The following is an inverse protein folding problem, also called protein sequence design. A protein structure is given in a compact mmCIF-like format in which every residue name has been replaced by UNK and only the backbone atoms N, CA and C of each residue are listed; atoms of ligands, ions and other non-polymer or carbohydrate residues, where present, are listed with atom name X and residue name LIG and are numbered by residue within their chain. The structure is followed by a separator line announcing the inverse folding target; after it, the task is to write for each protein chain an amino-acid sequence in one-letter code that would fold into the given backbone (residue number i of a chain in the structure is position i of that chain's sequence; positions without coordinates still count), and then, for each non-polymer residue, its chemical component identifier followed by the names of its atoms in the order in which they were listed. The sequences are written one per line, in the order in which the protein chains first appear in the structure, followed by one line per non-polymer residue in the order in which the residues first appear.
data_IF_939170247028
#
_entry.id   IF_939170247028
#
_cell.length_a   1.000
_cell.length_b   1.000
_cell.length_c   1.000
_cell.angle_alpha   90.00
_cell.angle_beta   90.00
_cell.angle_gamma   90.00
#
_symmetry.space_group_name_H-M   'P 1'
#
loop_
_entity.id
_entity.type
_entity.pdbx_description
1 polymer ?
#
# COMPACT_ATOMS: atom_id res chain seq x y z
N UNK A 1 19.71 -5.99 -50.58
CA UNK A 1 18.77 -7.54 -50.34
C UNK A 1 19.56 -8.72 -49.34
N UNK A 2 19.43 -8.49 -47.52
CA UNK A 2 19.79 -9.14 -47.00
C UNK A 2 19.15 -10.10 -46.65
N UNK A 3 19.38 -11.71 -46.43
CA UNK A 3 18.21 -12.64 -45.98
C UNK A 3 17.53 -12.60 -45.01
N UNK A 4 15.76 -12.41 -45.41
CA UNK A 4 15.27 -12.37 -44.46
C UNK A 4 14.83 -14.25 -44.85
N UNK A 5 15.72 -14.77 -43.62
CA UNK A 5 15.51 -16.03 -42.98
C UNK A 5 14.36 -16.39 -42.67
N UNK A 6 13.26 -16.90 -43.17
CA UNK A 6 12.18 -16.88 -42.77
C UNK A 6 11.93 -18.20 -41.67
N UNK A 7 12.59 -17.78 -40.55
CA UNK A 7 12.65 -18.25 -39.23
C UNK A 7 11.37 -19.03 -38.53
N UNK A 8 10.43 -18.50 -39.05
CA UNK A 8 9.07 -18.84 -38.76
C UNK A 8 8.58 -20.23 -39.71
N UNK A 9 8.92 -20.55 -40.67
CA UNK A 9 9.26 -21.78 -41.82
C UNK A 9 9.82 -23.25 -41.03
N UNK A 10 10.81 -22.44 -40.13
CA UNK A 10 11.61 -23.93 -39.32
C UNK A 10 11.61 -24.53 -38.37
N UNK A 11 10.25 -23.38 -37.21
CA UNK A 11 10.06 -23.82 -35.98
C UNK A 11 9.00 -24.78 -35.79
N UNK A 12 9.44 -25.77 -34.87
CA UNK A 12 8.16 -27.05 -34.85
C UNK A 12 6.88 -26.51 -33.82
N UNK A 13 5.98 -27.37 -34.38
CA UNK A 13 4.20 -26.67 -34.54
C UNK A 13 4.08 -26.50 -33.05
N UNK A 14 4.59 -27.05 -32.31
CA UNK A 14 4.90 -27.79 -30.45
C UNK A 14 5.00 -26.45 -30.17
N UNK A 15 6.30 -25.93 -30.90
CA UNK A 15 6.64 -24.54 -30.59
C UNK A 15 5.85 -23.37 -30.76
N UNK A 16 5.01 -23.17 -31.84
CA UNK A 16 4.27 -22.32 -32.25
C UNK A 16 2.99 -22.24 -31.53
N UNK A 17 2.50 -23.77 -30.99
CA UNK A 17 1.17 -23.76 -29.58
C UNK A 17 2.20 -23.59 -28.36
N UNK A 18 3.38 -23.73 -28.11
CA UNK A 18 3.34 -22.96 -26.94
C UNK A 18 3.67 -21.35 -27.02
N UNK A 19 3.61 -20.76 -27.94
CA UNK A 19 4.32 -19.65 -27.80
C UNK A 19 2.89 -19.04 -27.82
N UNK A 20 2.09 -19.30 -28.83
CA UNK A 20 0.32 -18.84 -28.86
C UNK A 20 -0.04 -18.89 -27.36
N UNK A 21 -0.34 -19.98 -27.00
CA UNK A 21 -1.05 -19.88 -25.50
C UNK A 21 -0.07 -19.24 -24.85
N UNK A 22 1.12 -18.98 -24.31
CA UNK A 22 1.47 -18.01 -23.29
C UNK A 22 1.48 -16.58 -23.60
N UNK A 23 1.31 -16.18 -25.08
CA UNK A 23 1.04 -14.18 -24.99
C UNK A 23 -0.10 -14.68 -24.86
N UNK A 24 -1.01 -15.46 -25.13
CA UNK A 24 -2.53 -15.63 -24.81
C UNK A 24 -2.48 -14.94 -22.90
N UNK A 25 -2.27 -16.14 -22.40
CA UNK A 25 -1.80 -16.07 -20.92
C UNK A 25 -1.21 -14.93 -20.40
N UNK A 26 -0.11 -14.28 -21.00
CA UNK A 26 0.21 -12.76 -20.05
C UNK A 26 -0.51 -11.98 -20.48
N UNK A 27 -1.24 -11.71 -21.58
CA UNK A 27 -1.86 -10.66 -22.18
C UNK A 27 -3.88 -10.41 -21.41
N UNK A 28 -4.03 -12.08 -20.76
CA UNK A 28 -5.14 -11.96 -19.79
C UNK A 28 -4.72 -11.48 -18.57
N UNK A 29 -3.64 -12.46 -18.24
CA UNK A 29 -3.13 -12.11 -16.62
C UNK A 29 -2.59 -10.23 -16.78
N UNK A 30 -2.10 -9.85 -17.89
CA UNK A 30 -1.75 -8.19 -17.35
C UNK A 30 -3.64 -7.51 -17.90
N UNK A 31 -3.96 -8.11 -18.51
CA UNK A 31 -5.96 -7.11 -18.67
C UNK A 31 -6.53 -7.54 -17.27
N UNK A 32 -6.13 -8.34 -16.11
CA UNK A 32 -6.77 -8.38 -14.81
C UNK A 32 -6.41 -7.34 -14.18
N UNK A 33 -4.91 -7.17 -14.01
CA UNK A 33 -4.21 -6.17 -13.16
C UNK A 33 -4.42 -4.96 -13.69
N UNK A 34 -4.77 -4.73 -15.33
CA UNK A 34 -5.15 -3.22 -15.91
C UNK A 34 -6.23 -3.20 -15.21
N UNK A 35 -6.96 -4.09 -15.16
CA UNK A 35 -8.73 -3.38 -14.65
C UNK A 35 -8.97 -3.03 -12.93
N UNK A 36 -7.90 -3.64 -12.45
CA UNK A 36 -7.51 -3.16 -10.70
C UNK A 36 -6.70 -1.88 -10.96
N UNK A 37 -5.73 -1.61 -11.47
CA UNK A 37 -5.50 -0.28 -11.96
C UNK A 37 -6.39 0.61 -12.61
N UNK A 38 -7.37 0.49 -13.06
CA UNK A 38 -8.33 1.32 -13.29
C UNK A 38 -9.44 1.68 -12.64
N UNK A 39 -10.00 0.21 -12.26
CA UNK A 39 -11.27 0.84 -11.00
C UNK A 39 -10.87 0.78 -9.55
N UNK A 40 -9.97 -0.34 -9.40
CA UNK A 40 -9.65 -0.04 -7.71
C UNK A 40 -9.12 1.19 -7.16
N UNK A 41 -7.65 0.88 -7.78
CA UNK A 41 -6.56 2.42 -8.07
C UNK A 41 -6.94 3.76 -8.57
N UNK A 42 -7.82 3.90 -9.56
CA UNK A 42 -8.18 5.12 -10.44
C UNK A 42 -6.68 5.88 -11.09
N UNK A 43 -5.34 5.04 -10.92
CA UNK A 43 -4.73 5.14 -11.41
C UNK A 43 -4.74 4.77 -13.05
N UNK A 44 -4.66 6.63 -14.01
CA UNK A 44 -4.32 6.43 -15.13
C UNK A 44 -2.56 5.79 -15.70
N UNK A 45 -1.77 6.51 -15.08
CA UNK A 45 -0.16 6.11 -15.23
C UNK A 45 0.07 4.00 -15.01
N UNK A 46 -0.47 3.76 -14.15
CA UNK A 46 -0.71 2.28 -14.15
C UNK A 46 -1.57 1.54 -14.79
N UNK A 47 -2.43 2.05 -15.45
CA UNK A 47 -3.59 1.66 -16.39
C UNK A 47 -2.63 1.40 -17.60
N UNK A 48 -2.44 2.49 -17.94
CA UNK A 48 -1.83 3.23 -19.26
C UNK A 48 -0.39 2.31 -19.28
N UNK A 49 0.48 1.59 -18.51
CA UNK A 49 1.71 1.12 -18.55
C UNK A 49 0.90 -0.44 -18.75
N UNK A 50 -0.22 -0.86 -18.01
CA UNK A 50 -0.31 -2.27 -18.31
C UNK A 50 -1.48 -2.59 -19.85
N UNK A 51 -1.89 -1.56 -20.30
CA UNK A 51 -2.07 -1.43 -21.38
C UNK A 51 -1.17 -1.41 -22.56
N UNK A 52 -0.35 -1.17 -22.60
CA UNK A 52 1.28 -0.78 -23.06
C UNK A 52 2.20 -2.05 -23.55
N UNK A 53 1.81 -2.80 -22.23
CA UNK A 53 2.83 -3.87 -22.33
C UNK A 53 1.79 -5.20 -23.15
N UNK A 54 0.50 -4.85 -22.65
CA UNK A 54 -0.96 -5.64 -23.23
C UNK A 54 -0.59 -5.77 -25.38
N UNK A 55 -0.24 -4.28 -25.19
CA UNK A 55 0.03 -4.02 -26.66
C UNK A 55 1.28 -4.07 -27.32
N UNK A 56 2.07 -4.44 -26.92
CA UNK A 56 3.53 -4.82 -26.83
C UNK A 56 3.82 -6.07 -27.11
N UNK A 57 2.96 -7.56 -26.64
CA UNK A 57 2.77 -8.82 -26.27
C UNK A 57 2.29 -9.01 -27.94
N UNK A 58 0.45 -8.37 -27.95
CA UNK A 58 0.03 -8.52 -29.13
C UNK A 58 0.80 -8.58 -30.94
N UNK A 59 1.65 -7.45 -30.22
CA UNK A 59 2.53 -7.90 -32.06
C UNK A 59 3.43 -8.40 -32.60
N UNK A 60 3.24 -9.23 -31.11
CA UNK A 60 3.89 -11.00 -31.48
C UNK A 60 3.43 -12.20 -31.64
N UNK A 61 2.00 -11.70 -31.64
CA UNK A 61 0.54 -12.37 -31.94
C UNK A 61 0.45 -12.90 -33.41
N UNK A 62 1.34 -12.83 -34.21
CA UNK A 62 1.28 -13.11 -35.83
C UNK A 62 -0.10 -14.42 -36.35
N UNK A 63 -0.50 -14.29 -37.70
CA UNK A 63 -1.38 -15.07 -38.23
C UNK A 63 -1.00 -17.13 -38.14
N UNK A 64 0.75 -17.28 -37.58
CA UNK A 64 1.21 -18.54 -37.78
C UNK A 64 1.02 -18.98 -36.62
N UNK A 65 1.08 -18.12 -35.58
CA UNK A 65 1.27 -18.88 -33.87
C UNK A 65 -0.66 -19.06 -33.83
N UNK A 66 -1.87 -18.26 -34.28
CA UNK A 66 -3.21 -18.53 -34.30
C UNK A 66 -3.08 -19.58 -34.90
N UNK A 67 -2.77 -19.98 -35.98
CA UNK A 67 -2.89 -21.04 -36.93
C UNK A 67 -2.45 -22.56 -36.50
N UNK A 68 -1.63 -21.94 -35.61
CA UNK A 68 -0.99 -23.36 -35.06
C UNK A 68 -1.98 -23.68 -33.46
N UNK A 69 -3.02 -23.55 -33.14
CA UNK A 69 -4.01 -23.58 -31.93
C UNK A 69 -4.82 -24.66 -31.87
N UNK A 70 -4.60 -25.07 -31.43
CA UNK A 70 -5.38 -26.58 -31.14
C UNK A 70 -5.61 -26.58 -29.70
N UNK A 71 -7.11 -26.04 -29.63
CA UNK A 71 -7.51 -25.96 -27.58
C UNK A 71 -7.87 -27.29 -27.51
N UNK A 72 -9.06 -28.26 -28.58
CA UNK A 72 -9.64 -29.06 -28.25
C UNK A 72 -8.37 -30.74 -27.57
N UNK A 73 -7.46 -30.34 -28.64
CA UNK A 73 -5.97 -31.43 -28.86
C UNK A 73 -4.98 -31.15 -27.70
N UNK A 74 -5.38 -29.86 -26.78
CA UNK A 74 -4.62 -29.44 -25.64
C UNK A 74 -4.25 -30.78 -24.92
N UNK A 75 -3.28 -30.97 -24.22
CA UNK A 75 -3.02 -31.69 -23.12
C UNK A 75 -3.55 -31.32 -21.90
N UNK A 76 -4.28 -31.41 -20.79
CA UNK A 76 -4.06 -31.00 -19.78
C UNK A 76 -5.43 -30.07 -19.64
N UNK A 77 -6.36 -29.26 -20.42
CA UNK A 77 -7.46 -28.80 -20.24
C UNK A 77 -8.51 -29.44 -18.93
N UNK A 78 -8.43 -30.43 -18.35
CA UNK A 78 -9.03 -30.70 -17.31
C UNK A 78 -7.86 -30.44 -15.78
N UNK A 79 -6.76 -30.09 -16.30
CA UNK A 79 -5.97 -30.44 -14.99
C UNK A 79 -6.45 -28.78 -14.10
N UNK A 80 -7.36 -28.92 -13.39
CA UNK A 80 -7.68 -27.64 -11.86
C UNK A 80 -6.83 -28.26 -10.76
N UNK A 81 -6.76 -26.75 -10.11
CA UNK A 81 -5.95 -26.92 -8.93
C UNK A 81 -7.02 -26.38 -7.60
N UNK A 82 -6.95 -27.04 -6.58
CA UNK A 82 -8.42 -26.65 -5.53
C UNK A 82 -8.34 -25.36 -5.36
N UNK A 83 -6.99 -24.43 -5.34
CA UNK A 83 -6.97 -23.00 -5.10
C UNK A 83 -7.31 -22.31 -6.05
N UNK A 84 -7.76 -22.67 -7.24
CA UNK A 84 -8.05 -22.02 -8.53
C UNK A 84 -9.50 -21.44 -8.25
N UNK A 85 -9.67 -22.06 -7.34
CA UNK A 85 -11.38 -21.76 -7.40
C UNK A 85 -11.87 -20.79 -6.27
N UNK A 86 -10.71 -20.82 -5.36
CA UNK A 86 -11.12 -19.16 -4.24
C UNK A 86 -10.10 -18.35 -4.11
N UNK A 87 -9.94 -17.11 -4.08
CA UNK A 87 -9.30 -16.05 -3.44
C UNK A 87 -10.02 -15.64 -2.42
N UNK A 88 -8.65 -15.17 -1.80
CA UNK A 88 -9.31 -14.71 -0.67
C UNK A 88 -10.02 -12.91 -0.22
N UNK A 89 -8.79 -12.10 -1.15
CA UNK A 89 -9.32 -11.12 -1.27
C UNK A 89 -8.64 -10.35 -2.62
N UNK A 90 -8.31 -9.36 -3.17
CA UNK A 90 -8.05 -8.10 -3.82
C UNK A 90 -6.62 -8.46 -4.16
N UNK A 91 -5.62 -9.07 -3.15
CA UNK A 91 -4.29 -8.66 -3.27
C UNK A 91 -4.09 -10.22 -3.89
N UNK A 92 -4.77 -11.37 -3.10
CA UNK A 92 -4.63 -12.47 -3.85
C UNK A 92 -4.70 -12.86 -5.06
N UNK A 93 -5.76 -12.20 -5.47
CA UNK A 93 -6.33 -12.49 -6.79
C UNK A 93 -4.95 -11.36 -7.64
N UNK A 94 -4.71 -10.40 -7.76
CA UNK A 94 -3.27 -10.02 -8.14
C UNK A 94 -1.93 -10.44 -8.10
N UNK A 95 -1.62 -11.00 -6.82
CA UNK A 95 -0.80 -11.81 -7.02
C UNK A 95 -0.72 -12.82 -7.53
N UNK A 96 -1.96 -13.69 -7.87
CA UNK A 96 -1.75 -14.53 -9.04
C UNK A 96 -1.40 -14.49 -10.37
N UNK A 97 -2.19 -13.78 -10.29
CA UNK A 97 -1.94 -13.31 -12.24
C UNK A 97 -0.75 -12.56 -12.36
N UNK A 98 -0.40 -11.93 -11.47
CA UNK A 98 1.12 -11.20 -11.59
C UNK A 98 2.26 -12.58 -12.17
N UNK A 99 2.03 -13.63 -10.86
CA UNK A 99 3.36 -14.70 -10.92
C UNK A 99 2.80 -15.12 -12.29
N UNK A 100 1.37 -15.95 -12.70
CA UNK A 100 1.31 -16.41 -14.11
C UNK A 100 1.83 -15.44 -15.21
N UNK A 101 2.31 -13.82 -15.37
CA UNK A 101 2.53 -13.24 -16.30
C UNK A 101 4.18 -13.95 -16.22
N UNK A 102 4.46 -13.65 -15.16
CA UNK A 102 6.46 -13.84 -15.45
C UNK A 102 6.22 -15.10 -15.61
N UNK A 103 6.05 -16.51 -15.05
CA UNK A 103 5.59 -17.81 -15.98
C UNK A 103 5.84 -17.79 -17.82
N UNK A 104 4.40 -17.01 -17.80
CA UNK A 104 3.87 -17.12 -19.42
C UNK A 104 5.53 -16.21 -19.88
N UNK A 105 5.96 -14.92 -19.62
CA UNK A 105 6.86 -14.28 -19.97
C UNK A 105 8.27 -15.18 -19.78
N UNK A 106 8.71 -16.03 -18.86
CA UNK A 106 9.62 -16.85 -18.86
C UNK A 106 9.66 -18.03 -20.02
N UNK A 107 8.69 -18.63 -20.49
CA UNK A 107 8.31 -19.58 -21.65
C UNK A 107 8.80 -18.68 -22.67
N UNK A 108 7.97 -17.67 -23.15
CA UNK A 108 7.95 -17.03 -24.43
C UNK A 108 9.73 -16.17 -24.46
N UNK A 109 10.31 -16.05 -23.19
CA UNK A 109 11.53 -15.87 -23.38
C UNK A 109 12.34 -16.88 -24.03
N UNK A 110 12.25 -17.98 -23.33
CA UNK A 110 12.98 -18.80 -23.80
C UNK A 110 12.73 -19.57 -24.98
N UNK A 111 11.59 -20.22 -24.97
CA UNK A 111 10.67 -20.79 -26.71
C UNK A 111 10.80 -19.79 -27.56
N UNK A 112 10.55 -18.28 -27.40
CA UNK A 112 10.88 -17.71 -28.49
C UNK A 112 12.05 -17.37 -29.01
N UNK A 113 13.25 -17.45 -28.60
CA UNK A 113 14.33 -17.17 -29.12
C UNK A 113 15.01 -18.27 -30.45
N UNK A 114 13.62 -19.70 -30.31
CA UNK A 114 13.53 -20.06 -31.33
C UNK A 114 12.24 -20.20 -32.36
N UNK A 115 12.18 -18.97 -32.36
CA UNK A 115 10.90 -18.45 -33.63
C UNK A 115 11.42 -16.89 -33.97
N UNK A 116 12.00 -16.34 -33.31
CA UNK A 116 12.26 -15.10 -33.57
C UNK A 116 13.69 -14.09 -32.53
N UNK A 117 14.37 -14.00 -33.39
CA UNK A 117 15.21 -13.22 -32.65
C UNK A 117 15.31 -12.33 -31.19
N UNK A 118 14.80 -11.62 -31.92
CA UNK A 118 14.39 -10.28 -30.68
C UNK A 118 13.31 -10.69 -29.81
N UNK A 119 12.33 -11.72 -30.16
CA UNK A 119 10.91 -11.95 -28.81
C UNK A 119 11.54 -12.29 -28.13
N UNK A 120 12.83 -12.84 -27.44
CA UNK A 120 13.49 -13.42 -26.55
C UNK A 120 13.59 -12.60 -25.67
N UNK A 121 14.62 -11.23 -26.10
CA UNK A 121 14.76 -9.96 -25.32
C UNK A 121 13.96 -8.99 -25.45
N UNK A 122 12.86 -8.92 -25.98
CA UNK A 122 11.52 -8.37 -25.64
C UNK A 122 11.05 -8.99 -24.49
N UNK A 123 11.01 -10.04 -24.41
CA UNK A 123 10.19 -10.82 -23.30
C UNK A 123 11.13 -10.90 -21.91
N UNK A 124 12.41 -10.80 -21.89
CA UNK A 124 12.92 -10.60 -20.50
C UNK A 124 13.02 -9.36 -20.39
N UNK A 125 13.07 -8.48 -20.85
CA UNK A 125 12.74 -7.01 -20.99
C UNK A 125 11.50 -6.95 -20.44
N UNK A 126 9.85 -7.49 -21.00
CA UNK A 126 8.90 -7.21 -20.02
C UNK A 126 8.47 -7.62 -19.07
N UNK A 127 9.48 -9.42 -18.27
CA UNK A 127 9.57 -9.29 -17.06
C UNK A 127 9.90 -8.55 -16.07
N UNK A 128 10.97 -7.89 -16.65
CA UNK A 128 11.48 -7.10 -15.56
C UNK A 128 10.41 -5.51 -15.45
N UNK A 129 10.06 -4.92 -16.00
CA UNK A 129 8.51 -4.31 -16.29
C UNK A 129 7.66 -4.95 -14.72
N UNK A 130 7.20 -6.22 -15.09
CA UNK A 130 6.34 -7.08 -14.16
C UNK A 130 6.33 -6.62 -13.24
N UNK A 131 8.05 -7.16 -12.73
CA UNK A 131 8.67 -6.75 -11.48
C UNK A 131 8.29 -5.61 -10.91
N UNK A 132 8.88 -4.58 -11.46
CA UNK A 132 8.18 -3.20 -11.26
C UNK A 132 7.12 -2.39 -10.63
N UNK A 133 6.44 -3.29 -11.91
CA UNK A 133 4.55 -3.14 -11.37
C UNK A 133 4.18 -3.57 -10.12
N UNK A 134 4.68 -4.72 -9.87
CA UNK A 134 3.91 -5.63 -8.98
C UNK A 134 4.37 -5.37 -7.57
N UNK A 135 5.84 -4.44 -7.18
CA UNK A 135 6.03 -3.74 -6.27
C UNK A 135 5.88 -2.08 -6.26
N UNK A 136 5.58 -1.64 -7.25
CA UNK A 136 4.41 -0.21 -7.68
C UNK A 136 3.26 -0.48 -7.00
N UNK A 137 2.26 -1.77 -7.73
CA UNK A 137 1.30 -1.84 -6.50
C UNK A 137 0.74 -1.78 -5.48
N UNK A 138 2.04 -2.79 -4.85
CA UNK A 138 1.97 -2.97 -3.15
C UNK A 138 1.95 -1.27 -2.33
N UNK A 139 2.97 -0.91 -3.08
CA UNK A 139 3.18 0.48 -2.82
C UNK A 139 2.21 1.18 -2.70
N UNK A 140 1.92 1.99 -3.88
CA UNK A 140 0.58 2.60 -4.46
C UNK A 140 -0.41 2.35 -3.18
N UNK A 141 -1.28 0.90 -2.83
CA UNK A 141 -2.47 0.28 -2.12
C UNK A 141 -2.08 0.97 -0.82
N UNK A 142 -0.94 0.89 -0.17
CA UNK A 142 -0.61 1.28 1.06
C UNK A 142 -0.69 2.76 1.49
N UNK A 143 0.10 3.73 0.32
CA UNK A 143 0.02 5.00 0.10
C UNK A 143 -1.35 5.56 0.07
N UNK A 144 -2.60 5.19 -0.74
CA UNK A 144 -4.11 5.52 -0.87
C UNK A 144 -4.44 5.08 0.51
N UNK A 145 -4.22 3.77 0.89
CA UNK A 145 -4.92 4.08 2.51
C UNK A 145 -4.01 4.99 3.17
N UNK A 146 -3.15 5.40 3.26
CA UNK A 146 -2.86 6.30 4.39
C UNK A 146 -3.17 8.08 4.01
N UNK A 147 -3.41 8.07 2.45
CA UNK A 147 -4.36 9.51 2.20
C UNK A 147 -5.55 9.08 2.35
N UNK A 148 -6.53 8.19 2.54
CA UNK A 148 -7.47 7.54 3.28
C UNK A 148 -7.80 7.72 4.53
N UNK A 149 -6.69 7.42 5.07
CA UNK A 149 -7.12 7.44 6.91
C UNK A 149 -7.07 8.53 7.18
N UNK A 150 -8.22 8.74 8.58
CA UNK A 150 -8.36 9.89 8.79
C UNK A 150 -8.42 9.90 10.30
N UNK A 151 -8.55 9.17 10.74
CA UNK A 151 -8.22 8.45 12.44
C UNK A 151 -7.13 7.72 12.62
N UNK A 152 -6.07 8.16 13.47
CA UNK A 152 -5.23 7.09 13.34
C UNK A 152 -4.80 6.86 15.49
N UNK A 153 -4.88 5.41 15.65
CA UNK A 153 -4.47 4.98 16.96
C UNK A 153 -3.33 5.24 16.85
N UNK A 154 -2.62 5.46 17.91
CA UNK A 154 -0.96 5.05 18.71
C UNK A 154 -1.36 4.73 19.73
N UNK A 155 -1.21 3.26 19.66
CA UNK A 155 -1.37 2.19 21.35
C UNK A 155 -0.36 3.00 22.63
N UNK A 156 -0.79 2.27 23.84
CA UNK A 156 -0.02 2.09 24.50
C UNK A 156 0.18 1.19 25.76
N UNK A 157 1.37 0.81 26.33
CA UNK A 157 0.80 -1.02 27.02
C UNK A 157 -0.58 -1.05 28.04
N UNK A 158 -0.44 -2.09 27.86
CA UNK A 158 -2.05 -2.28 28.01
C UNK A 158 -2.41 -3.93 28.09
N UNK A 159 -2.81 -5.04 29.16
CA UNK A 159 -3.38 -6.09 29.23
C UNK A 159 -4.60 -6.71 28.19
N UNK A 160 -5.50 -5.41 27.79
CA UNK A 160 -6.25 -5.27 26.60
C UNK A 160 -5.77 -4.89 25.92
N UNK A 161 -4.73 -5.13 25.31
CA UNK A 161 -3.96 -4.43 23.77
C UNK A 161 -4.94 -5.14 22.73
N UNK A 162 -4.82 -6.05 22.49
CA UNK A 162 -5.65 -6.72 21.64
C UNK A 162 -7.20 -6.41 21.32
N UNK A 163 -7.72 -6.35 22.26
CA UNK A 163 -9.17 -6.32 22.54
C UNK A 163 -9.35 -5.42 22.21
N UNK A 164 -8.59 -3.97 22.72
CA UNK A 164 -8.90 -2.40 22.47
C UNK A 164 -8.91 -2.44 20.67
N UNK A 165 -7.85 -2.33 20.40
CA UNK A 165 -7.48 -2.51 18.89
C UNK A 165 -8.57 -3.34 18.41
N UNK A 166 -8.87 -4.49 18.42
CA UNK A 166 -10.41 -5.38 17.66
C UNK A 166 -11.22 -4.14 17.87
N UNK A 167 -11.72 -3.86 18.83
CA UNK A 167 -13.05 -2.85 19.14
C UNK A 167 -12.73 -2.11 17.98
N UNK A 168 -11.64 -1.18 18.10
CA UNK A 168 -11.18 0.15 17.39
C UNK A 168 -11.35 -0.58 16.00
N UNK A 169 -11.00 -1.18 15.49
CA UNK A 169 -10.54 -1.44 14.17
C UNK A 169 -12.45 -2.00 13.86
N UNK A 170 -13.13 -3.05 14.46
CA UNK A 170 -14.64 -2.60 14.33
C UNK A 170 -15.24 -1.49 14.00
N UNK A 171 -14.85 -0.16 14.78
CA UNK A 171 -15.41 0.70 14.66
C UNK A 171 -15.26 1.57 13.61
N UNK A 172 -14.50 1.01 12.32
CA UNK A 172 -14.01 1.37 11.66
C UNK A 172 -12.52 2.21 11.30
N UNK A 173 -11.83 1.89 12.34
CA UNK A 173 -10.36 2.26 11.91
C UNK A 173 -9.37 1.64 11.12
N UNK A 174 -8.83 2.25 10.53
CA UNK A 174 -8.18 1.88 9.22
C UNK A 174 -6.37 2.10 9.31
N UNK A 175 -6.03 2.90 10.35
CA UNK A 175 -4.33 2.77 10.63
C UNK A 175 -4.05 2.62 11.78
N UNK A 176 -3.33 1.82 12.22
CA UNK A 176 -2.96 1.58 13.85
C UNK A 176 -1.13 1.68 14.26
N UNK A 177 -0.45 1.85 14.93
CA UNK A 177 0.39 1.79 15.20
C UNK A 177 0.80 1.65 16.86
N UNK A 178 1.87 0.43 16.59
CA UNK A 178 1.78 -0.10 17.95
C UNK A 178 3.51 0.55 18.71
N UNK A 179 3.18 1.09 19.29
CA UNK A 179 4.14 1.77 20.33
C UNK A 179 4.45 1.30 21.86
N UNK A 180 5.49 0.46 22.46
CA UNK A 180 5.97 0.20 23.30
C UNK A 180 7.41 0.21 23.56
N UNK A 181 7.76 1.28 24.33
CA UNK A 181 9.20 1.87 24.64
C UNK A 181 9.75 1.05 25.85
N UNK A 182 9.14 0.27 26.53
CA UNK A 182 9.30 -0.70 27.53
C UNK A 182 9.71 -2.17 27.69
N UNK A 183 8.94 -2.56 26.60
CA UNK A 183 9.23 -3.72 26.21
C UNK A 183 10.04 -4.47 25.36
N UNK A 184 10.88 -5.63 25.95
CA UNK A 184 11.84 -5.79 24.99
C UNK A 184 11.76 -6.51 23.50
N UNK A 185 12.48 -6.51 23.38
CA UNK A 185 12.30 -6.61 21.44
C UNK A 185 11.65 -8.18 21.08
N UNK A 186 11.51 -9.59 21.62
CA UNK A 186 10.75 -10.37 21.56
C UNK A 186 9.32 -10.07 21.60
N UNK A 187 8.96 -9.17 23.00
CA UNK A 187 8.10 -8.99 23.22
C UNK A 187 7.01 -8.27 22.43
N UNK A 188 8.34 -7.39 21.81
CA UNK A 188 7.36 -6.83 20.54
C UNK A 188 7.63 -7.20 19.45
N UNK A 189 8.15 -8.50 18.79
CA UNK A 189 8.03 -8.96 17.80
C UNK A 189 6.49 -9.74 17.77
N UNK A 190 6.25 -10.50 19.19
CA UNK A 190 5.39 -11.49 19.35
C UNK A 190 4.23 -10.11 19.26
N UNK A 191 4.24 -8.95 20.16
CA UNK A 191 2.69 -8.44 19.68
C UNK A 191 2.46 -7.91 18.59
N UNK A 192 3.80 -7.24 17.92
CA UNK A 192 3.74 -6.95 16.46
C UNK A 192 3.23 -7.95 15.34
N UNK A 193 3.31 -8.63 15.51
CA UNK A 193 2.88 -9.88 14.94
C UNK A 193 1.18 -10.04 15.15
N UNK A 194 1.23 -10.40 16.12
CA UNK A 194 -0.48 -10.44 16.12
C UNK A 194 -1.64 -9.37 16.21
N UNK A 195 -0.87 -7.95 16.13
CA UNK A 195 -1.41 -6.71 15.88
C UNK A 195 -1.34 -6.77 13.90
N UNK A 196 -0.23 -6.89 13.95
CA UNK A 196 -0.21 -6.39 12.11
C UNK A 196 -1.53 -8.22 11.65
N UNK A 197 -1.50 -8.70 11.88
CA UNK A 197 -2.35 -9.95 11.87
C UNK A 197 -3.59 -9.18 11.89
N UNK A 198 -4.07 -9.16 13.01
CA UNK A 198 -5.47 -8.25 13.48
C UNK A 198 -6.00 -6.98 12.33
N UNK A 199 -4.74 -5.99 12.40
CA UNK A 199 -5.20 -4.96 11.42
C UNK A 199 -5.63 -5.80 10.11
N UNK A 200 -4.77 -6.17 9.89
CA UNK A 200 -4.67 -6.97 7.95
C UNK A 200 -6.07 -7.72 7.61
N UNK A 201 -6.70 -8.60 8.61
CA UNK A 201 -8.26 -8.84 8.70
C UNK A 201 -8.91 -7.49 8.76
N UNK A 202 -9.02 -6.68 9.34
CA UNK A 202 -9.46 -5.48 9.00
C UNK A 202 -9.80 -4.38 7.87
N UNK A 203 -8.40 -5.00 6.87
CA UNK A 203 -8.09 -3.93 5.74
C UNK A 203 -7.17 -2.92 6.34
N UNK A 204 -6.94 -2.75 7.59
CA UNK A 204 -6.29 -1.11 7.84
C UNK A 204 -4.65 -1.53 8.59
N UNK A 205 -3.81 -0.18 8.07
CA UNK A 205 -2.44 -0.40 8.02
C UNK A 205 -1.76 -0.82 9.56
N UNK A 206 -1.10 -1.45 9.85
CA UNK A 206 0.05 -1.55 11.03
C UNK A 206 1.39 -1.06 10.62
N UNK A 207 1.50 0.03 11.55
CA UNK A 207 3.08 0.60 11.87
C UNK A 207 3.61 0.31 13.33
N UNK A 208 4.94 0.34 12.96
CA UNK A 208 5.76 0.25 14.31
C UNK A 208 6.23 1.66 14.63
N UNK A 209 6.38 1.87 15.90
CA UNK A 209 6.92 3.12 16.46
C UNK A 209 8.38 3.14 16.50
N UNK A 210 9.30 3.96 15.79
CA UNK A 210 10.65 4.36 15.84
C UNK A 210 11.39 3.23 15.43
N UNK A 211 11.31 1.73 15.86
CA UNK A 211 11.79 0.54 15.63
C UNK A 211 11.78 0.25 13.77
N UNK A 212 12.88 0.76 13.36
CA UNK A 212 13.02 0.37 12.32
C UNK A 212 13.19 -1.04 11.25
N UNK A 213 14.24 -1.59 12.36
CA UNK A 213 14.54 -2.97 12.07
C UNK A 213 13.06 -4.19 12.78
N UNK A 214 12.65 -3.80 14.35
CA UNK A 214 11.14 -4.19 14.62
C UNK A 214 9.96 -4.58 13.47
N UNK A 215 10.17 -3.41 12.74
CA UNK A 215 9.37 -3.67 11.38
C UNK A 215 9.72 -4.48 10.16
N UNK A 216 10.72 -4.17 10.32
CA UNK A 216 11.43 -5.86 9.31
C UNK A 216 11.19 -7.01 9.51
N UNK A 217 11.15 -7.07 10.89
CA UNK A 217 11.07 -8.65 11.33
C UNK A 217 9.34 -8.80 11.39
N UNK A 218 9.06 -8.02 11.66
CA UNK A 218 7.15 -8.30 12.12
C UNK A 218 6.66 -8.01 10.04
N UNK A 219 7.48 -7.41 9.44
CA UNK A 219 6.62 -7.26 8.39
C UNK A 219 5.83 -5.95 8.56
N UNK A 220 5.65 -5.33 9.09
CA UNK A 220 4.87 -4.10 9.49
C UNK A 220 4.83 -3.63 7.96
N UNK A 221 3.70 -2.49 8.14
CA UNK A 221 3.39 -1.74 6.78
C UNK A 221 4.37 -0.24 6.35
N UNK A 222 5.00 -0.31 7.72
CA UNK A 222 5.90 0.87 7.56
C UNK A 222 5.87 1.26 9.44
N UNK A 223 6.68 2.21 9.51
CA UNK A 223 7.04 3.16 10.73
C UNK A 223 6.63 4.19 11.14
N UNK A 224 6.84 4.71 12.01
CA UNK A 224 6.94 6.35 12.40
C UNK A 224 8.14 6.55 13.66
N UNK A 225 8.36 7.57 12.92
CA UNK A 225 9.95 8.01 13.56
C UNK A 225 9.74 9.68 14.46
N UNK A 226 10.16 9.64 15.42
CA UNK A 226 10.28 10.88 16.31
C UNK A 226 11.77 11.31 15.76
N UNK A 227 11.93 12.97 16.19
CA UNK A 227 13.17 13.47 15.82
C UNK A 227 14.39 13.46 16.41
N UNK A 228 14.44 11.94 17.37
CA UNK A 228 15.74 11.61 17.95
C UNK A 228 16.18 10.11 17.13
N UNK A 229 14.80 9.50 16.58
CA UNK A 229 14.91 8.14 16.10
C UNK A 229 16.11 8.39 14.34
N UNK A 230 16.10 7.21 14.16
CA UNK A 230 16.94 7.52 12.43
C UNK A 230 16.64 8.06 11.74
N UNK A 231 17.21 8.73 10.91
CA UNK A 231 17.06 9.25 9.61
C UNK A 231 16.10 9.03 8.48
N UNK A 232 15.10 9.45 8.49
CA UNK A 232 14.07 9.43 6.96
C UNK A 232 15.26 8.36 5.99
N UNK A 233 16.07 9.22 5.74
CA UNK A 233 17.00 8.31 4.31
C UNK A 233 17.00 6.85 4.37
N UNK A 234 18.01 7.09 6.11
CA UNK A 234 17.99 5.41 6.45
C UNK A 234 17.11 4.79 6.92
N UNK A 235 16.01 4.95 7.35
CA UNK A 235 14.39 4.11 7.25
C UNK A 235 14.39 3.62 6.01
N UNK A 236 14.61 4.88 4.91
CA UNK A 236 13.97 4.06 3.78
C UNK A 236 15.04 2.76 2.33
N UNK A 237 16.55 3.68 2.80
CA UNK A 237 17.55 2.41 2.60
C UNK A 237 17.17 1.23 3.30
N UNK A 238 16.33 0.85 4.15
CA UNK A 238 16.18 -0.81 5.10
C UNK A 238 14.98 -0.99 4.83
N UNK A 239 13.99 -0.41 4.91
CA UNK A 239 12.38 -0.22 4.29
C UNK A 239 12.13 -0.49 3.03
N UNK A 240 12.87 -0.19 2.20
CA UNK A 240 12.71 0.03 0.64
C UNK A 240 11.46 1.15 0.28
N UNK A 241 11.22 1.15 -1.12
CA UNK A 241 10.34 2.12 -1.34
C UNK A 241 8.77 1.81 -0.80
N UNK A 242 8.49 0.68 -0.95
CA UNK A 242 6.96 0.25 -0.96
C UNK A 242 6.60 0.41 0.62
N UNK A 243 7.09 0.63 1.64
CA UNK A 243 6.97 0.87 2.99
C UNK A 243 6.80 2.17 3.58
N UNK A 244 5.78 2.38 4.56
CA UNK A 244 5.23 4.10 4.80
C UNK A 244 6.05 4.03 5.70
N UNK A 245 6.94 5.61 6.11
CA UNK A 245 7.99 6.59 6.98
C UNK A 245 7.04 7.62 7.34
N UNK A 246 6.68 7.73 8.72
CA UNK A 246 5.98 8.71 9.10
C UNK A 246 6.92 9.76 10.44
N UNK A 247 6.85 10.84 10.20
CA UNK A 247 7.62 11.57 10.56
C UNK A 247 6.68 13.04 12.33
N UNK A 248 7.13 12.33 13.34
CA UNK A 248 6.89 13.63 14.61
C UNK A 248 7.04 14.80 14.36
N UNK A 249 6.69 16.03 14.54
CA UNK A 249 7.09 17.15 13.90
C UNK A 249 6.61 18.04 15.24
N UNK A 250 6.79 19.46 15.41
CA UNK A 250 7.06 20.31 16.27
C UNK A 250 6.38 21.67 16.30
N UNK A 251 6.88 21.62 15.12
CA UNK A 251 7.33 23.19 14.43
C UNK A 251 7.51 23.15 12.91
N UNK A 252 6.94 24.63 12.02
CA UNK A 252 7.43 24.71 10.76
C UNK A 252 8.83 24.01 10.14
N UNK A 253 9.68 24.05 10.82
CA UNK A 253 10.78 24.04 10.56
C UNK A 253 11.05 22.26 10.20
N UNK A 254 10.42 21.43 11.73
CA UNK A 254 10.84 20.40 11.60
C UNK A 254 9.25 19.74 10.44
N UNK A 255 8.22 20.44 9.90
CA UNK A 255 7.65 19.70 8.77
C UNK A 255 8.78 19.64 7.62
N UNK A 256 8.92 21.10 7.03
CA UNK A 256 9.86 21.10 5.97
C UNK A 256 10.73 20.57 5.88
N UNK A 257 11.41 20.10 6.70
CA UNK A 257 12.76 18.95 6.55
C UNK A 257 12.11 17.69 6.66
N UNK A 258 11.18 17.01 7.23
CA UNK A 258 10.79 15.78 7.11
C UNK A 258 10.17 15.69 5.36
N UNK A 259 9.33 17.15 4.94
CA UNK A 259 8.88 16.65 3.86
C UNK A 259 9.85 16.60 2.72
N UNK A 260 11.04 17.53 3.05
CA UNK A 260 12.66 17.16 2.07
C UNK A 260 12.87 15.75 2.25
N UNK A 261 12.96 15.25 3.00
CA UNK A 261 13.55 14.02 3.44
C UNK A 261 12.78 12.90 2.79
N UNK A 262 11.45 13.17 2.33
CA UNK A 262 10.79 12.46 1.63
C UNK A 262 9.94 11.26 2.82
N UNK A 263 9.59 11.89 4.09
CA UNK A 263 8.38 11.62 4.72
C UNK A 263 6.67 11.44 4.16
N UNK A 264 6.46 10.27 4.45
CA UNK A 264 5.27 9.63 3.40
C UNK A 264 3.90 10.13 4.35
N UNK A 265 4.05 10.52 5.62
CA UNK A 265 3.07 11.48 5.89
C UNK A 265 3.58 11.83 7.33
N UNK A 266 3.07 13.11 8.24
CA UNK A 266 3.82 13.21 9.35
C UNK A 266 2.80 13.74 10.82
N UNK A 267 3.28 13.41 11.77
CA UNK A 267 2.48 13.66 12.93
C UNK A 267 2.42 15.29 13.29
N UNK A 268 1.36 16.21 13.49
CA UNK A 268 1.09 17.18 13.28
C UNK A 268 1.25 17.40 15.17
N UNK A 269 2.29 17.71 16.39
CA UNK A 269 1.85 18.16 17.79
C UNK A 269 3.01 17.82 18.72
N UNK A 270 3.04 17.50 19.93
CA UNK A 270 1.55 17.34 20.41
C UNK A 270 0.89 18.85 20.62
N UNK A 271 -0.45 18.67 20.36
CA UNK A 271 -1.67 19.66 19.62
C UNK A 271 -1.71 20.79 21.74
N UNK A 272 -2.04 19.53 22.56
CA UNK A 272 -2.56 19.72 24.03
C UNK A 272 -1.19 19.28 24.87
N UNK A 273 -0.86 19.36 26.47
CA UNK A 273 0.46 19.30 26.88
C UNK A 273 -0.43 17.29 27.50
N UNK A 274 0.42 16.57 27.06
CA UNK A 274 0.20 15.31 27.11
C UNK A 274 1.30 14.62 27.92
N UNK A 275 0.65 13.53 29.01
CA UNK A 275 1.37 12.57 29.87
C UNK A 275 2.29 11.64 28.99
N UNK A 276 1.86 11.53 28.00
CA UNK A 276 2.41 10.33 26.75
C UNK A 276 3.78 10.73 26.62
N UNK A 277 4.29 11.96 26.40
CA UNK A 277 5.62 12.23 26.57
C UNK A 277 6.05 13.16 27.54
N UNK A 278 6.38 13.63 28.46
CA UNK A 278 6.67 14.38 29.91
C UNK A 278 7.81 15.28 28.88
N UNK A 279 7.98 16.49 29.17
CA UNK A 279 8.98 17.47 29.21
C UNK A 279 8.64 18.14 27.36
N UNK A 280 7.71 18.15 26.82
CA UNK A 280 7.75 19.05 25.78
C UNK A 280 6.36 19.59 25.95
N UNK A 281 6.72 21.08 25.96
CA UNK A 281 5.74 22.00 25.54
C UNK A 281 4.46 21.69 24.37
N UNK A 282 3.27 21.83 24.59
CA UNK A 282 2.37 21.72 23.46
C UNK A 282 3.08 22.73 22.35
N UNK A 283 2.84 22.34 21.03
CA UNK A 283 3.24 23.22 19.75
C UNK A 283 1.80 24.07 19.83
N UNK A 284 0.66 23.82 20.00
CA UNK A 284 -0.54 24.58 20.05
C UNK A 284 -1.50 24.01 18.96
N UNK A 285 -2.55 24.66 18.74
CA UNK A 285 -3.66 24.91 17.60
C UNK A 285 -3.07 25.80 16.34
N UNK A 286 -1.97 26.58 16.53
CA UNK A 286 -1.23 27.61 15.70
C UNK A 286 -0.53 27.06 15.04
N UNK A 287 0.40 25.72 15.10
CA UNK A 287 1.09 24.78 14.49
C UNK A 287 -0.20 23.72 13.09
N UNK A 288 -1.19 23.48 13.96
CA UNK A 288 -1.94 22.45 13.13
C UNK A 288 -2.28 23.43 12.07
N UNK A 289 -2.41 25.05 12.60
CA UNK A 289 -3.28 25.76 11.52
C UNK A 289 -2.13 26.07 10.17
N UNK A 290 -0.84 25.78 10.81
CA UNK A 290 0.18 26.26 9.79
C UNK A 290 0.48 24.78 8.91
N UNK A 291 0.26 23.40 9.51
CA UNK A 291 -0.01 22.47 8.70
C UNK A 291 -1.33 22.79 7.79
N UNK A 292 -2.11 22.62 8.01
CA UNK A 292 -3.53 23.13 6.85
C UNK A 292 -2.70 23.84 5.99
N UNK A 293 -2.53 24.68 5.75
CA UNK A 293 -2.25 25.96 4.92
C UNK A 293 -1.04 25.26 4.06
N UNK A 294 0.27 24.96 4.54
CA UNK A 294 1.41 24.15 4.02
C UNK A 294 1.58 23.13 3.79
N UNK A 295 0.92 22.14 4.44
CA UNK A 295 1.46 20.64 3.89
C UNK A 295 0.89 20.34 2.85
N UNK A 296 1.62 19.51 1.70
CA UNK A 296 1.58 18.81 0.74
C UNK A 296 1.31 17.58 0.98
N UNK A 297 1.94 17.02 2.10
CA UNK A 297 1.38 15.77 2.49
C UNK A 297 0.13 15.05 3.41
N UNK A 298 -0.05 13.88 3.41
CA UNK A 298 -1.18 13.64 4.72
C UNK A 298 -0.44 13.90 5.80
N UNK A 299 -1.15 14.45 6.99
CA UNK A 299 -0.58 14.76 8.38
C UNK A 299 -2.01 14.72 9.54
N UNK A 300 -1.49 14.11 10.65
CA UNK A 300 -2.41 13.74 11.68
C UNK A 300 -2.13 14.98 12.74
N UNK A 301 -3.06 15.58 13.22
CA UNK A 301 -3.38 16.48 14.39
C UNK A 301 -2.63 15.20 15.60
N UNK A 302 -1.89 15.47 16.69
CA UNK A 302 -1.89 14.28 17.59
C UNK A 302 -1.22 15.24 19.17
N UNK A 303 -1.79 14.83 20.25
CA UNK A 303 -1.28 14.91 21.44
C UNK A 303 -2.99 15.80 22.11
N UNK A 304 -3.07 14.75 23.14
CA UNK A 304 -3.77 15.67 23.94
C UNK A 304 -5.72 15.28 23.48
N UNK A 305 -5.82 14.92 22.59
CA UNK A 305 -6.88 15.28 21.85
C UNK A 305 -8.00 13.60 22.25
N UNK A 306 -9.03 14.60 22.33
CA UNK A 306 -10.23 13.89 23.08
C UNK A 306 -11.57 14.09 22.43
N UNK A 307 -12.49 14.00 22.90
CA UNK A 307 -14.16 14.17 22.48
C UNK A 307 -14.46 15.68 22.87
N UNK A 308 -13.90 15.90 23.83
CA UNK A 308 -14.10 17.71 24.37
C UNK A 308 -13.35 18.41 23.59
N UNK A 309 -12.42 18.05 23.40
CA UNK A 309 -11.14 19.24 22.37
C UNK A 309 -10.79 19.21 20.79
N UNK A 310 -11.78 17.79 20.22
CA UNK A 310 -11.74 17.48 18.51
C UNK A 310 -12.02 18.59 17.64
N UNK A 311 -13.42 19.53 18.69
CA UNK A 311 -13.61 20.89 17.65
C UNK A 311 -12.85 21.86 17.77
N UNK A 312 -11.55 21.98 18.30
CA UNK A 312 -10.54 23.15 18.12
C UNK A 312 -10.11 22.55 17.27
N UNK A 313 -9.52 21.68 17.31
CA UNK A 313 -8.71 20.77 16.43
C UNK A 313 -8.82 20.91 14.94
N UNK A 314 -10.56 20.84 14.68
CA UNK A 314 -10.94 20.42 13.53
C UNK A 314 -10.49 22.35 13.01
N UNK A 315 -11.25 23.43 13.92
CA UNK A 315 -11.46 24.82 13.53
C UNK A 315 -10.14 25.48 13.59
N UNK A 316 -8.87 24.88 14.39
CA UNK A 316 -7.68 24.62 13.17
C UNK A 316 -6.98 23.90 12.20
N UNK A 317 -8.30 23.14 11.02
CA UNK A 317 -8.08 23.33 9.94
C UNK A 317 -7.79 21.89 9.71
N UNK A 318 -7.57 20.84 10.87
CA UNK A 318 -7.53 19.54 11.06
C UNK A 318 -8.15 18.64 10.51
N UNK A 319 -8.08 17.64 9.18
CA UNK A 319 -8.96 16.98 8.45
C UNK A 319 -8.73 15.47 8.81
N UNK A 320 -7.05 14.94 9.59
CA UNK A 320 -7.14 13.79 10.02
C UNK A 320 -6.61 13.70 11.62
N UNK A 321 -6.70 13.31 12.38
CA UNK A 321 -5.90 13.49 14.03
C UNK A 321 -5.28 11.74 14.38
N UNK A 322 -4.56 12.20 15.29
CA UNK A 322 -4.04 10.94 16.04
C UNK A 322 -4.65 10.81 17.50
N UNK A 323 -5.30 9.38 17.90
CA UNK A 323 -5.40 9.49 19.38
C UNK A 323 -4.84 8.32 20.46
N UNK A 324 -4.52 8.51 21.70
CA UNK A 324 -3.99 7.39 21.97
C UNK A 324 -4.80 7.43 22.85
N UNK A 325 -5.32 7.71 24.15
CA UNK A 325 -5.63 7.44 25.64
C UNK A 325 -7.36 7.38 25.29
N UNK A 326 -7.81 8.59 24.79
CA UNK A 326 -9.19 8.06 24.04
C UNK A 326 -9.96 7.18 23.59
N UNK A 327 -8.85 5.91 22.62
CA UNK A 327 -9.40 4.80 22.59
C UNK A 327 -8.99 4.01 23.41
N UNK A 328 -7.63 4.08 24.13
CA UNK A 328 -6.61 3.15 24.61
C UNK A 328 -7.32 2.86 26.02
N UNK A 329 -8.46 4.05 26.38
CA UNK A 329 -8.84 3.88 27.74
C UNK A 329 -10.44 3.90 27.72
N UNK A 330 -10.64 3.42 26.36
CA UNK A 330 -12.07 3.47 26.80
C UNK A 330 -12.81 2.18 26.77
N UNK A 331 -13.92 2.25 27.91
CA UNK A 331 -14.54 0.86 27.68
C UNK A 331 -15.41 0.09 26.82
N UNK A 332 -15.78 1.37 25.70
CA UNK A 332 -16.27 1.01 24.64
C UNK A 332 -15.51 1.10 23.54
N UNK A 333 -14.35 0.60 23.36
CA UNK A 333 -13.58 1.69 21.92
C UNK A 333 -14.20 1.72 20.65
N UNK A 334 -14.84 0.30 19.90
CA UNK A 334 -15.97 0.57 19.17
C UNK A 334 -16.42 1.83 18.72
N UNK A 335 -17.50 2.09 19.70
CA UNK A 335 -18.48 3.56 19.84
C UNK A 335 -17.55 4.48 19.93
N UNK A 336 -16.44 4.84 20.71
CA UNK A 336 -15.83 5.91 20.43
C UNK A 336 -14.99 6.13 19.62
N UNK A 337 -14.45 5.11 18.97
CA UNK A 337 -13.83 5.54 17.12
C UNK A 337 -15.06 5.47 16.09
N UNK A 338 -16.33 4.64 16.33
CA UNK A 338 -17.67 5.16 15.53
C UNK A 338 -18.04 6.98 15.96
N UNK A 339 -17.69 7.59 16.80
CA UNK A 339 -17.96 8.47 17.25
C UNK A 339 -16.84 9.30 16.14
N UNK A 340 -15.77 9.27 16.74
CA UNK A 340 -14.59 10.24 16.04
C UNK A 340 -14.58 10.08 14.26
N UNK A 341 -15.18 9.09 13.63
CA UNK A 341 -15.12 9.11 13.07
C UNK A 341 -16.54 9.97 11.56
N UNK A 342 -17.97 9.83 13.07
CA UNK A 342 -18.88 10.59 12.63
C UNK A 342 -18.27 11.97 13.00
N UNK A 343 -17.71 12.49 13.54
CA UNK A 343 -17.34 13.70 13.79
C UNK A 343 -16.34 14.24 12.65
N UNK A 344 -15.57 13.59 12.43
CA UNK A 344 -14.98 13.51 11.11
C UNK A 344 -15.59 13.92 9.50
N UNK A 345 -16.84 12.93 9.42
CA UNK A 345 -17.76 13.30 8.68
C UNK A 345 -18.73 14.42 8.44
N UNK A 346 -19.12 14.93 9.71
CA UNK A 346 -19.84 16.00 9.91
C UNK A 346 -18.85 17.19 9.75
N UNK A 347 -17.42 16.99 9.78
CA UNK A 347 -16.60 18.28 9.79
C UNK A 347 -16.28 18.71 8.25
N UNK A 348 -16.42 17.34 7.14
CA UNK A 348 -16.29 17.46 5.80
C UNK A 348 -17.22 18.06 6.04
N UNK A 349 -18.38 17.63 5.75
CA UNK A 349 -20.05 18.44 5.29
C UNK A 349 -19.94 19.87 5.57
N UNK A 350 -19.52 20.19 6.64
CA UNK A 350 -19.85 21.90 6.97
C UNK A 350 -18.34 22.18 6.11
N UNK A 351 -17.58 21.91 5.77
CA UNK A 351 -16.92 22.62 4.90
C UNK A 351 -16.74 22.74 3.55
N UNK A 352 -17.54 21.66 3.05
CA UNK A 352 -18.37 21.57 1.66
C UNK A 352 -19.30 22.47 1.41
N UNK A 353 -20.03 22.73 2.55
CA UNK A 353 -20.94 23.95 2.74
C UNK A 353 -20.29 25.17 2.44
N UNK A 354 -19.37 25.82 3.18
CA UNK A 354 -18.82 27.04 3.19
C UNK A 354 -18.28 26.99 1.97
N UNK A 355 -17.35 26.18 1.45
CA UNK A 355 -16.99 26.18 0.27
C UNK A 355 -17.72 26.81 -1.02
N UNK A 356 -19.08 26.19 -0.99
CA UNK A 356 -20.41 26.55 -2.32
C UNK A 356 -20.82 27.67 -1.82
N UNK A 357 -20.94 28.46 -0.73
CA UNK A 357 -21.10 29.79 -0.52
C UNK A 357 -19.91 30.65 -0.98
N UNK A 358 -18.82 30.64 -1.22
CA UNK A 358 -17.70 31.31 -1.74
C UNK A 358 -17.42 31.55 -3.19
#
# INVERSE_FOLDING_TARGET
MGDRQNWSQLTPPAVCRILDANLDRAREGLRIVEEWCRFGLNSTELTDECKQMRQTLAQWHDPQLREARDTPGDPGMELTHPQEARRENVEGVLQANLCRIEEALRVLEEYGKLYHPQMGEACKQMRYRVYTLDSRLVTFHRHQKLQDARLYLVTSPSDRLLEVVEGALQGGLTLVQYRDKNADDTTQIEMGNKLRQLCHRYDALFLMNDRVDLALAVSADGVHLGQQDVPISFARQLLGQSRIIGRSTTNPQEMQRAIDEGADYIGVGPVYDTPTKPGKSAAGLEYVRYAAQNSPIPWFAIGGIDMNRIGDVFSAGAQRFAVVRAIMEAAQPTLVTQYFLSQLAMSDTLRRLRSSHE
#
